data_IF_543278640028
#
_entry.id   IF_543278640028
#
_cell.length_a   1.000
_cell.length_b   1.000
_cell.length_c   1.000
_cell.angle_alpha   90.00
_cell.angle_beta   90.00
_cell.angle_gamma   90.00
#
_symmetry.space_group_name_H-M   'P 1'
#
loop_
_entity.id
_entity.type
_entity.pdbx_description
1 polymer ?
#
# COMPACT_ATOMS: atom_id res chain seq x y z
N UNK A 1 10.58 34.88 -19.94
CA UNK A 1 9.92 35.56 -21.16
C UNK A 1 10.90 34.83 -22.37
N UNK A 2 10.77 35.33 -23.93
CA UNK A 2 11.39 34.99 -24.64
C UNK A 2 12.70 35.43 -24.44
N UNK A 3 13.73 34.79 -25.28
CA UNK A 3 14.97 35.17 -25.43
C UNK A 3 15.20 36.22 -26.21
N UNK A 4 15.59 37.42 -26.14
CA UNK A 4 15.74 38.67 -26.77
C UNK A 4 17.00 38.60 -27.54
N UNK A 5 16.56 38.76 -28.70
CA UNK A 5 18.04 38.89 -30.32
C UNK A 5 18.57 40.41 -30.49
N UNK A 6 20.01 40.18 -30.70
CA UNK A 6 20.44 41.41 -30.57
C UNK A 6 20.75 41.46 -32.33
N UNK A 7 19.42 42.60 -33.13
CA UNK A 7 20.29 42.37 -34.37
C UNK A 7 21.35 43.47 -35.02
N UNK A 8 22.37 42.60 -35.42
CA UNK A 8 23.64 42.89 -36.09
C UNK A 8 23.45 44.27 -37.28
N UNK A 9 22.45 44.46 -37.89
CA UNK A 9 22.39 45.33 -39.12
C UNK A 9 22.80 44.09 -40.03
N UNK A 10 23.27 45.20 -41.06
CA UNK A 10 24.24 44.88 -42.31
C UNK A 10 25.79 45.19 -42.34
N UNK A 11 26.23 43.98 -42.61
CA UNK A 11 27.42 44.09 -42.65
C UNK A 11 27.92 44.84 -43.94
N UNK A 12 29.22 45.41 -44.13
CA UNK A 12 30.31 45.41 -43.26
C UNK A 12 29.81 47.08 -41.60
N UNK A 13 29.31 47.40 -41.88
CA UNK A 13 28.60 49.04 -41.32
C UNK A 13 27.70 48.61 -39.97
N UNK A 14 26.98 47.34 -39.96
CA UNK A 14 25.97 47.45 -38.69
C UNK A 14 25.01 47.78 -39.04
N UNK A 15 24.16 48.76 -40.18
CA UNK A 15 23.25 50.14 -40.38
C UNK A 15 22.20 49.34 -40.38
N UNK A 16 21.01 49.48 -39.64
CA UNK A 16 19.97 49.21 -39.79
C UNK A 16 19.82 47.71 -37.90
N UNK A 17 20.80 47.67 -37.65
CA UNK A 17 21.14 47.34 -36.28
C UNK A 17 20.65 47.71 -34.76
N UNK A 18 20.80 47.33 -33.67
CA UNK A 18 20.67 47.76 -32.86
C UNK A 18 21.40 48.76 -31.99
N UNK A 19 20.98 49.84 -31.54
CA UNK A 19 21.94 50.90 -31.07
C UNK A 19 22.57 50.03 -29.67
N UNK A 20 23.95 50.67 -29.20
CA UNK A 20 24.33 50.29 -27.77
C UNK A 20 23.51 50.04 -26.98
N UNK A 21 22.77 50.77 -26.63
CA UNK A 21 21.71 51.01 -25.62
C UNK A 21 20.46 50.21 -25.89
N UNK A 22 20.12 49.80 -27.03
CA UNK A 22 18.66 48.75 -27.33
C UNK A 22 19.34 47.08 -27.10
N UNK A 23 20.74 47.20 -27.50
CA UNK A 23 21.21 45.94 -27.49
C UNK A 23 21.52 45.46 -25.68
N UNK A 24 22.30 46.54 -25.28
CA UNK A 24 21.94 46.83 -23.75
C UNK A 24 20.72 46.13 -22.91
N UNK A 25 20.07 46.71 -23.03
CA UNK A 25 18.27 46.50 -22.77
C UNK A 25 18.42 44.82 -22.80
N UNK A 26 18.51 44.46 -24.12
CA UNK A 26 18.20 43.11 -24.60
C UNK A 26 19.29 42.08 -24.13
N UNK A 27 20.16 42.29 -24.30
CA UNK A 27 21.29 41.74 -22.55
C UNK A 27 20.47 41.62 -20.86
N UNK A 28 20.39 42.83 -20.49
CA UNK A 28 20.01 43.04 -19.33
C UNK A 28 18.68 42.18 -18.65
N UNK A 29 17.84 41.82 -19.98
CA UNK A 29 16.36 41.51 -19.58
C UNK A 29 16.59 39.56 -20.19
N UNK A 30 17.59 39.59 -20.66
CA UNK A 30 18.22 37.89 -20.88
C UNK A 30 19.06 37.21 -19.42
N UNK A 31 19.71 38.34 -19.28
CA UNK A 31 20.25 38.07 -17.31
C UNK A 31 19.13 37.96 -16.21
N UNK A 32 17.99 38.62 -16.74
CA UNK A 32 17.13 39.00 -15.64
C UNK A 32 16.22 37.61 -15.46
N UNK A 33 15.79 36.74 -16.56
CA UNK A 33 15.27 35.49 -16.81
C UNK A 33 16.02 34.64 -16.10
N UNK A 34 17.25 34.61 -16.53
CA UNK A 34 18.24 33.19 -15.91
C UNK A 34 18.35 33.80 -14.50
N UNK A 35 18.49 34.75 -13.76
CA UNK A 35 18.35 34.91 -12.24
C UNK A 35 16.76 34.22 -11.54
N UNK A 36 15.95 34.58 -12.49
CA UNK A 36 14.73 34.31 -11.96
C UNK A 36 14.29 33.21 -12.08
N UNK A 37 15.00 32.23 -12.72
CA UNK A 37 15.07 30.56 -13.06
C UNK A 37 16.15 30.14 -11.73
N UNK A 38 16.95 30.44 -12.18
CA UNK A 38 18.32 30.05 -10.59
C UNK A 38 18.01 30.06 -9.13
N UNK A 39 16.83 31.22 -8.74
CA UNK A 39 16.45 31.24 -7.60
C UNK A 39 16.26 33.07 -6.82
N UNK A 40 16.85 33.71 -8.06
CA UNK A 40 16.76 34.87 -7.69
C UNK A 40 18.11 36.02 -8.12
N UNK A 41 18.27 37.27 -7.32
CA UNK A 41 19.25 38.34 -7.71
C UNK A 41 20.45 37.81 -7.45
N UNK A 42 20.59 36.63 -6.67
CA UNK A 42 21.93 36.01 -6.33
C UNK A 42 22.29 34.38 -7.45
N UNK A 43 23.22 33.80 -7.61
CA UNK A 43 23.47 32.93 -8.22
C UNK A 43 23.37 31.62 -7.19
N UNK A 44 22.33 30.34 -6.69
CA UNK A 44 22.80 29.72 -5.74
C UNK A 44 23.79 29.11 -6.31
N UNK A 45 24.53 28.28 -4.45
CA UNK A 45 25.25 27.36 -4.50
C UNK A 45 25.30 25.25 -5.42
N UNK A 46 23.57 25.93 -5.54
CA UNK A 46 22.48 24.47 -6.13
C UNK A 46 21.59 25.20 -6.34
N UNK A 47 20.97 24.55 -7.17
CA UNK A 47 19.66 24.85 -7.83
C UNK A 47 18.30 24.29 -7.14
N UNK A 48 17.33 25.03 -6.38
CA UNK A 48 16.71 24.10 -5.54
C UNK A 48 16.24 23.14 -5.89
N UNK A 49 15.52 22.28 -4.99
CA UNK A 49 14.86 21.39 -5.82
C UNK A 49 13.34 21.52 -6.46
N UNK A 50 12.61 22.81 -5.98
CA UNK A 50 11.49 23.30 -6.57
C UNK A 50 12.20 23.61 -7.89
N UNK A 51 13.44 23.60 -8.31
CA UNK A 51 13.65 24.43 -9.68
C UNK A 51 14.24 22.80 -10.50
N UNK A 52 14.21 21.84 -10.07
CA UNK A 52 14.72 20.76 -10.67
C UNK A 52 15.87 20.56 -10.13
N UNK A 53 16.38 20.96 -8.67
CA UNK A 53 17.88 21.12 -8.18
C UNK A 53 18.26 19.48 -7.93
N UNK A 54 17.53 18.14 -7.79
CA UNK A 54 17.84 17.34 -7.78
C UNK A 54 19.24 16.92 -8.88
N UNK A 55 19.22 17.44 -9.87
CA UNK A 55 20.69 16.92 -11.08
C UNK A 55 19.96 16.26 -11.55
N UNK A 56 18.69 15.86 -12.04
CA UNK A 56 18.39 14.47 -12.46
C UNK A 56 17.41 14.90 -13.54
N UNK A 57 17.35 15.12 -15.11
CA UNK A 57 16.53 14.94 -16.13
C UNK A 57 15.28 14.08 -15.83
N UNK A 58 15.45 12.79 -15.30
CA UNK A 58 14.53 11.17 -14.90
C UNK A 58 14.01 11.05 -13.43
N UNK A 59 12.61 10.99 -13.41
CA UNK A 59 11.85 10.59 -12.13
C UNK A 59 12.99 9.78 -11.44
N UNK A 60 13.41 8.24 -12.57
CA UNK A 60 14.40 7.81 -11.40
C UNK A 60 15.55 8.43 -11.08
N UNK A 61 16.31 8.95 -11.84
CA UNK A 61 17.39 9.88 -10.96
C UNK A 61 17.05 10.66 -10.18
N UNK A 62 15.60 11.56 -10.34
CA UNK A 62 15.51 12.27 -9.33
C UNK A 62 15.00 11.99 -8.05
N UNK A 63 14.22 10.64 -7.74
CA UNK A 63 14.21 9.29 -6.53
C UNK A 63 16.00 9.38 -6.07
N UNK A 64 16.60 8.91 -6.95
CA UNK A 64 17.86 9.00 -6.67
C UNK A 64 18.97 9.83 -6.60
N UNK A 65 18.82 10.75 -6.54
CA UNK A 65 19.70 12.26 -6.19
C UNK A 65 18.79 12.86 -4.77
N UNK A 66 17.80 12.29 -4.32
CA UNK A 66 17.12 12.85 -3.00
C UNK A 66 16.88 11.55 -2.27
N UNK A 67 17.99 10.80 -2.60
CA UNK A 67 17.81 9.40 -1.99
C UNK A 67 16.81 8.76 -1.80
N UNK A 68 15.43 8.88 -2.32
CA UNK A 68 14.27 7.96 -1.68
C UNK A 68 14.07 6.76 -2.21
N UNK A 69 14.82 5.78 -2.85
CA UNK A 69 15.14 4.39 -3.14
C UNK A 69 13.74 3.62 -3.92
N UNK A 70 13.21 2.26 -4.21
CA UNK A 70 12.24 1.59 -4.40
C UNK A 70 10.91 1.72 -3.44
N UNK A 71 10.79 2.24 -2.36
CA UNK A 71 9.98 1.99 -1.46
C UNK A 71 8.71 3.22 -2.01
N UNK A 72 9.58 4.15 -2.47
CA UNK A 72 9.02 5.49 -3.35
C UNK A 72 8.63 4.98 -4.29
N UNK A 73 8.48 3.72 -5.00
CA UNK A 73 7.92 2.87 -5.97
C UNK A 73 7.19 1.50 -5.64
N UNK A 74 7.33 0.76 -4.36
CA UNK A 74 6.78 -0.40 -4.34
C UNK A 74 7.43 -0.86 -2.80
N UNK A 75 6.78 -1.65 -1.89
CA UNK A 75 6.75 -2.47 -1.30
C UNK A 75 6.19 -3.04 -0.13
N UNK A 76 5.57 -3.92 -0.62
CA UNK A 76 4.47 -4.26 0.59
C UNK A 76 4.60 -6.00 1.07
N UNK A 77 3.69 -6.29 2.31
CA UNK A 77 4.34 -7.29 3.30
C UNK A 77 4.12 -7.15 4.42
N UNK A 78 4.43 -8.50 5.41
CA UNK A 78 4.29 -8.43 6.91
C UNK A 78 5.51 -8.33 8.18
N UNK A 79 6.52 -8.33 6.93
CA UNK A 79 8.00 -7.81 7.12
C UNK A 79 8.08 -6.08 7.94
N UNK A 80 9.26 -6.12 9.24
CA UNK A 80 9.39 -5.05 8.72
C UNK A 80 10.23 -4.12 7.72
N UNK A 81 9.48 -2.70 7.43
CA UNK A 81 9.99 -1.74 6.43
C UNK A 81 9.55 -2.18 5.14
N UNK A 82 8.54 -3.31 4.98
CA UNK A 82 7.08 -3.43 3.70
C UNK A 82 5.95 -2.57 4.36
N UNK A 83 5.78 -2.02 3.71
CA UNK A 83 4.40 -0.88 3.49
C UNK A 83 3.29 -2.53 3.72
N UNK A 84 2.91 -2.51 5.37
CA UNK A 84 1.70 -3.49 5.18
C UNK A 84 0.66 -3.51 3.96
N UNK A 85 0.18 -5.00 3.81
CA UNK A 85 -1.12 -4.52 2.60
C UNK A 85 -2.36 -5.15 3.58
N UNK A 86 -3.08 -4.73 3.09
CA UNK A 86 -4.41 -4.81 3.79
C UNK A 86 -4.87 -6.05 4.41
N UNK A 87 -4.26 -7.15 3.70
CA UNK A 87 -4.45 -8.73 4.23
C UNK A 87 -3.63 -9.17 5.51
N UNK A 88 -2.74 -8.35 5.47
CA UNK A 88 -1.71 -8.70 7.01
C UNK A 88 -2.57 -7.82 8.04
N UNK A 89 -3.27 -6.59 7.43
CA UNK A 89 -3.72 -5.77 8.48
C UNK A 89 -4.91 -6.40 9.14
N UNK A 90 -5.67 -7.32 8.67
CA UNK A 90 -6.99 -8.19 8.83
C UNK A 90 -8.01 -7.53 8.44
N UNK A 91 -8.05 -6.77 7.70
CA UNK A 91 -9.62 -5.79 7.33
C UNK A 91 -10.23 -6.88 6.26
N UNK A 92 -11.43 -7.12 6.70
CA UNK A 92 -12.18 -8.19 5.57
C UNK A 92 -13.32 -7.13 4.63
N UNK A 93 -12.56 -7.24 3.70
CA UNK A 93 -12.98 -5.64 2.28
C UNK A 93 -14.56 -6.82 1.42
N UNK A 94 -14.74 -8.13 1.70
CA UNK A 94 -14.96 -8.67 0.55
C UNK A 94 -15.77 -9.53 0.96
N UNK A 95 -17.43 -10.20 0.90
CA UNK A 95 -17.68 -11.63 1.20
C UNK A 95 -17.49 -12.48 -0.07
N UNK A 96 -17.80 -13.96 0.12
CA UNK A 96 -17.28 -14.90 -0.68
C UNK A 96 -17.80 -16.14 -0.56
N UNK A 97 -18.58 -17.09 -0.53
CA UNK A 97 -19.41 -18.06 -0.62
C UNK A 97 -19.04 -19.08 -1.31
N UNK A 98 -17.96 -18.77 -1.86
CA UNK A 98 -17.11 -19.87 -3.70
C UNK A 98 -15.85 -20.20 -2.82
N UNK A 99 -15.34 -19.00 -1.90
CA UNK A 99 -13.73 -19.34 -2.02
C UNK A 99 -13.93 -20.42 -0.92
N UNK A 100 -12.92 -21.24 -1.28
CA UNK A 100 -12.38 -22.34 -0.32
C UNK A 100 -11.55 -21.85 0.72
N UNK A 101 -11.89 -22.65 2.21
CA UNK A 101 -11.23 -22.29 3.37
C UNK A 101 -9.85 -22.02 2.90
N UNK A 102 -9.54 -22.95 1.82
CA UNK A 102 -7.76 -24.27 2.00
C UNK A 102 -6.97 -22.88 0.93
N UNK A 103 -8.10 -21.84 -0.04
CA UNK A 103 -7.30 -21.07 -0.93
C UNK A 103 -6.00 -20.63 -0.58
N UNK A 104 -6.31 -19.83 0.65
CA UNK A 104 -5.24 -18.66 0.90
C UNK A 104 -4.71 -19.63 2.56
N UNK A 105 -3.25 -19.71 2.41
CA UNK A 105 -2.59 -20.65 3.67
C UNK A 105 -1.22 -19.10 4.16
N UNK A 106 -1.64 -17.88 3.33
CA UNK A 106 -0.62 -17.09 4.39
C UNK A 106 -1.22 -16.93 5.83
N UNK A 107 -0.63 -16.49 6.74
CA UNK A 107 -0.63 -16.10 8.04
C UNK A 107 -1.19 -14.62 7.93
N UNK A 108 -2.47 -14.49 8.96
CA UNK A 108 -3.19 -13.12 9.11
C UNK A 108 -4.62 -13.49 9.04
N UNK A 109 -5.71 -12.54 9.41
CA UNK A 109 -7.30 -12.79 8.80
C UNK A 109 -7.27 -12.38 7.31
N UNK A 110 -8.59 -13.42 6.76
CA UNK A 110 -8.32 -13.51 5.50
C UNK A 110 -9.15 -12.03 5.47
N UNK A 111 -9.31 -11.32 4.22
CA UNK A 111 -10.17 -10.19 3.72
C UNK A 111 -11.63 -10.70 3.28
N UNK A 112 -11.84 -11.87 3.47
CA UNK A 112 -13.14 -12.38 3.02
C UNK A 112 -13.92 -12.86 3.87
N UNK A 113 -15.38 -12.57 3.97
CA UNK A 113 -16.36 -12.84 5.04
C UNK A 113 -16.68 -14.52 4.50
N UNK A 114 -16.57 -15.35 5.33
CA UNK A 114 -17.20 -16.83 4.48
C UNK A 114 -18.33 -17.18 4.77
N UNK A 115 -19.39 -17.45 3.37
CA UNK A 115 -20.81 -18.05 3.99
C UNK A 115 -21.05 -19.49 4.11
N UNK A 116 -22.10 -20.05 4.34
CA UNK A 116 -22.30 -20.76 4.30
C UNK A 116 -22.28 -22.51 3.15
N UNK A 117 -22.11 -21.35 2.84
CA UNK A 117 -21.47 -22.58 0.80
C UNK A 117 -20.21 -22.80 1.06
N UNK A 118 -19.24 -21.80 1.42
CA UNK A 118 -17.94 -21.78 1.10
C UNK A 118 -17.31 -23.46 1.14
N UNK A 119 -16.74 -23.89 0.50
CA UNK A 119 -16.27 -25.16 0.54
C UNK A 119 -14.89 -25.49 1.65
N UNK A 120 -14.98 -26.34 1.98
CA UNK A 120 -14.42 -27.08 3.45
C UNK A 120 -14.63 -25.46 5.01
N UNK A 121 -15.49 -25.03 4.70
CA UNK A 121 -15.79 -24.26 5.78
C UNK A 121 -16.09 -24.87 6.93
N UNK A 122 -16.52 -24.20 8.80
CA UNK A 122 -17.03 -24.91 8.95
C UNK A 122 -18.64 -25.56 9.44
N UNK A 123 -19.10 -26.02 9.95
CA UNK A 123 -20.42 -26.08 9.65
C UNK A 123 -21.24 -25.61 11.32
N UNK A 124 -22.66 -25.40 11.04
CA UNK A 124 -23.18 -25.19 12.25
C UNK A 124 -23.01 -23.60 12.81
N UNK A 125 -23.73 -23.60 14.08
CA UNK A 125 -23.52 -21.93 14.22
C UNK A 125 -24.31 -21.12 13.52
N UNK A 126 -23.80 -19.66 13.30
CA UNK A 126 -24.58 -18.83 12.31
C UNK A 126 -24.21 -19.04 10.82
N UNK A 127 -23.56 -19.66 10.36
CA UNK A 127 -23.12 -20.11 8.86
C UNK A 127 -21.92 -19.33 8.22
N UNK A 128 -21.57 -17.99 9.41
CA UNK A 128 -20.78 -17.05 8.58
C UNK A 128 -19.67 -16.65 9.33
N UNK A 129 -18.40 -17.01 9.11
CA UNK A 129 -16.89 -17.08 9.42
C UNK A 129 -15.78 -16.19 9.15
N UNK A 130 -15.30 -15.25 9.45
CA UNK A 130 -14.08 -14.87 9.61
C UNK A 130 -12.98 -15.50 9.60
N UNK A 131 -11.92 -15.53 8.47
CA UNK A 131 -11.09 -16.50 8.82
C UNK A 131 -9.91 -16.19 9.40
N UNK A 132 -8.98 -16.61 10.38
CA UNK A 132 -7.58 -16.33 10.70
C UNK A 132 -6.76 -17.52 10.48
N UNK A 133 -5.92 -17.12 9.72
CA UNK A 133 -4.88 -18.22 9.44
C UNK A 133 -3.45 -18.17 10.68
N UNK A 134 -3.12 -18.74 11.13
CA UNK A 134 -1.85 -19.09 12.22
C UNK A 134 -1.30 -20.44 11.53
N UNK A 135 -0.13 -19.74 11.02
CA UNK A 135 1.01 -20.83 10.21
C UNK A 135 2.56 -20.18 10.96
N UNK A 136 2.95 -21.48 10.99
CA UNK A 136 4.42 -21.07 11.00
C UNK A 136 5.50 -21.85 9.88
N UNK A 137 6.10 -20.57 9.57
CA UNK A 137 7.18 -21.02 8.34
C UNK A 137 6.09 -21.07 7.03
N UNK A 138 6.85 -21.84 5.73
CA UNK A 138 6.37 -21.60 4.83
C UNK A 138 5.65 -23.20 4.40
N UNK A 139 5.70 -23.86 5.67
CA UNK A 139 4.57 -25.60 5.57
C UNK A 139 3.14 -25.15 4.90
N UNK A 140 2.70 -25.53 4.49
CA UNK A 140 1.18 -25.82 4.13
C UNK A 140 0.41 -25.75 5.43
N UNK A 141 0.76 -26.57 6.49
CA UNK A 141 0.37 -26.77 8.27
C UNK A 141 0.11 -25.70 8.46
N UNK A 142 -1.34 -25.26 9.09
CA UNK A 142 -1.55 -24.17 9.54
C UNK A 142 -2.80 -24.17 10.52
N UNK A 143 -2.89 -23.69 11.55
CA UNK A 143 -3.70 -23.50 12.19
C UNK A 143 -5.32 -22.38 11.62
N UNK A 144 -6.50 -22.96 11.66
CA UNK A 144 -7.28 -22.08 10.69
C UNK A 144 -8.69 -21.31 12.37
N UNK A 145 -8.61 -20.88 12.24
CA UNK A 145 -9.76 -19.98 13.40
C UNK A 145 -10.97 -19.83 12.71
N UNK A 146 -11.82 -20.01 13.18
CA UNK A 146 -13.36 -19.28 12.82
C UNK A 146 -13.64 -18.38 13.50
N UNK A 147 -14.05 -16.94 13.31
CA UNK A 147 -14.29 -16.35 14.04
C UNK A 147 -16.00 -16.21 13.83
N UNK A 148 -17.16 -16.11 14.56
CA UNK A 148 -18.15 -16.41 14.05
C UNK A 148 -18.68 -14.43 13.46
N UNK A 149 -19.43 -14.87 12.69
CA UNK A 149 -20.74 -13.21 12.51
C UNK A 149 -21.60 -12.93 12.47
N UNK A 150 -22.21 -12.21 13.31
CA UNK A 150 -23.44 -12.30 14.05
C UNK A 150 -24.15 -12.23 13.31
N UNK A 151 -25.43 -12.97 13.05
CA UNK A 151 -26.51 -12.87 12.75
C UNK A 151 -27.56 -13.26 13.26
N UNK A 152 -27.71 -12.84 14.36
CA UNK A 152 -29.05 -12.62 15.61
C UNK A 152 -28.06 -14.07 16.41
N UNK A 153 -27.92 -14.67 16.58
CA UNK A 153 -27.08 -15.56 17.06
C UNK A 153 -25.65 -14.95 17.58
N UNK A 154 -25.10 -15.76 18.35
CA UNK A 154 -23.56 -14.85 18.63
C UNK A 154 -22.44 -15.76 17.87
N UNK A 155 -23.14 -17.26 17.08
CA UNK A 155 -22.95 -17.95 17.14
C UNK A 155 -21.36 -18.42 17.57
N UNK A 156 -20.98 -20.02 16.92
CA UNK A 156 -19.71 -20.25 17.87
C UNK A 156 -18.33 -20.06 17.06
N UNK A 157 -17.15 -20.13 18.27
CA UNK A 157 -15.82 -19.88 17.51
C UNK A 157 -15.30 -21.65 17.36
N UNK A 158 -14.79 -22.30 15.83
CA UNK A 158 -14.18 -22.89 15.91
C UNK A 158 -12.69 -23.06 15.01
N UNK A 159 -12.12 -24.02 15.51
CA UNK A 159 -10.66 -24.40 15.32
C UNK A 159 -10.23 -25.33 14.62
N UNK A 160 -9.53 -25.41 13.19
CA UNK A 160 -9.22 -27.03 13.00
C UNK A 160 -7.91 -26.49 12.13
N UNK A 161 -6.86 -27.47 12.06
CA UNK A 161 -5.59 -27.46 11.83
C UNK A 161 -5.87 -28.24 10.24
N UNK A 162 -4.91 -27.83 9.27
CA UNK A 162 -4.58 -28.34 7.95
C UNK A 162 -2.99 -28.88 8.06
N UNK A 163 -3.58 -30.11 7.65
CA UNK A 163 -1.42 -31.27 7.98
C UNK A 163 -1.52 -31.81 6.58
N UNK A 164 -0.61 -31.23 5.73
CA UNK A 164 -0.43 -32.13 4.70
C UNK A 164 -1.13 -31.98 3.34
N UNK A 165 -2.18 -30.97 3.47
CA UNK A 165 -3.10 -30.48 2.93
C UNK A 165 -4.68 -30.94 3.17
N UNK A 166 -4.92 -31.51 3.92
CA UNK A 166 -5.82 -32.38 5.21
C UNK A 166 -6.42 -31.94 6.36
N UNK A 167 -7.67 -31.88 6.04
CA UNK A 167 -8.39 -30.89 7.25
C UNK A 167 -8.24 -32.27 8.64
N UNK A 168 -7.85 -31.72 9.89
CA UNK A 168 -8.40 -32.14 11.00
C UNK A 168 -9.64 -31.91 11.61
N UNK A 169 -10.01 -33.18 12.35
CA UNK A 169 -11.33 -33.02 12.91
C UNK A 169 -11.63 -31.25 13.16
N UNK A 170 -12.87 -30.93 12.97
CA UNK A 170 -13.31 -29.51 14.34
C UNK A 170 -12.96 -29.52 15.34
N UNK A 171 -12.76 -28.34 15.97
CA UNK A 171 -13.06 -28.64 17.18
C UNK A 171 -13.64 -26.97 17.29
N UNK A 172 -14.97 -27.10 18.32
CA UNK A 172 -15.89 -26.23 19.16
C UNK A 172 -15.19 -25.76 20.02
N UNK A 173 -15.39 -23.94 20.44
CA UNK A 173 -15.17 -23.77 21.85
C UNK A 173 -16.44 -23.44 22.55
N UNK A 174 -16.49 -23.63 23.37
CA UNK A 174 -17.90 -24.18 24.32
C UNK A 174 -17.47 -22.92 25.57
N UNK A 175 -18.69 -22.29 25.46
CA UNK A 175 -19.17 -20.64 26.11
C UNK A 175 -20.61 -20.87 26.74
N UNK A 176 -20.47 -19.47 27.62
CA UNK A 176 -21.81 -19.46 27.91
C UNK A 176 -22.72 -19.62 26.48
N UNK A 177 -22.65 -18.92 25.67
CA UNK A 177 -23.85 -18.69 24.63
C UNK A 177 -24.31 -20.31 24.15
N UNK A 178 -23.23 -21.53 24.35
CA UNK A 178 -23.73 -22.66 23.76
C UNK A 178 -23.74 -23.88 25.12
N UNK A 179 -23.00 -23.21 26.02
CA UNK A 179 -23.57 -24.67 27.03
C UNK A 179 -24.30 -24.23 28.65
N UNK A 180 -24.94 -25.01 29.21
CA UNK A 180 -25.73 -25.11 29.99
C UNK A 180 -25.02 -25.72 31.69
N UNK A 181 -24.84 -25.12 32.40
CA UNK A 181 -24.08 -25.16 33.94
C UNK A 181 -25.53 -26.01 34.53
N UNK A 182 -25.18 -27.04 35.25
CA UNK A 182 -25.89 -27.89 36.36
C UNK A 182 -25.57 -27.33 37.73
N UNK A 183 -26.15 -27.43 38.79
CA UNK A 183 -26.32 -27.23 40.30
C UNK A 183 -25.44 -27.66 40.38
N UNK A 184 -24.71 -29.03 39.98
CA UNK A 184 -23.44 -29.73 40.50
C UNK A 184 -21.81 -29.55 40.16
N UNK A 185 -22.04 -28.19 39.04
CA UNK A 185 -20.85 -27.67 38.41
C UNK A 185 -20.66 -27.80 37.23
N UNK A 186 -21.19 -29.14 36.40
CA UNK A 186 -20.66 -29.43 35.59
C UNK A 186 -21.93 -29.16 34.33
N UNK A 187 -20.68 -28.51 32.99
CA UNK A 187 -21.02 -28.10 31.77
C UNK A 187 -21.73 -29.45 30.96
N UNK A 188 -22.95 -29.25 30.37
CA UNK A 188 -23.35 -29.54 29.13
C UNK A 188 -23.94 -28.83 27.79
N UNK A 189 -22.86 -29.13 26.42
CA UNK A 189 -23.37 -28.35 25.45
C UNK A 189 -25.12 -28.70 25.15
N UNK A 190 -25.22 -26.88 24.51
CA UNK A 190 -26.48 -27.00 23.86
C UNK A 190 -27.05 -27.47 22.80
#
# INVERSE_FOLDING_TARGET
MSKQVINLGSAPTGQGGDTPRSANIKIGANFDELYEQLGGNTLPAALPVAKGGTGSTTPAGARGNLGLGNAATLNTGSTAGSLATVDIVGLASTLSETKSWLADATPGIDPVLFGPGSPSSPSGGTGYWYKQTIRYGTSSNRLIIAWPYGTGSTGTIKMRSVFNGSLTPEIELYHTGNTTRAADGTLKAI
#
